data_IF_635294351492
#
_entry.id   IF_635294351492
#
_cell.length_a   1.000
_cell.length_b   1.000
_cell.length_c   1.000
_cell.angle_alpha   90.00
_cell.angle_beta   90.00
_cell.angle_gamma   90.00
#
_symmetry.space_group_name_H-M   'P 1'
#
loop_
_entity.id
_entity.type
_entity.pdbx_description
1 polymer ?
#
# COMPACT_ATOMS: atom_id res chain seq x y z
N UNK A 1 -2.70 2.88 -26.39
CA UNK A 1 -1.42 2.71 -27.05
C UNK A 1 -1.74 3.92 -28.27
N UNK A 2 -0.57 4.78 -28.32
CA UNK A 2 -0.58 5.58 -29.56
C UNK A 2 0.90 5.44 -30.20
N UNK A 3 1.39 6.01 -31.52
CA UNK A 3 2.09 5.98 -32.30
C UNK A 3 2.64 7.51 -32.29
N UNK A 4 3.84 7.70 -32.11
CA UNK A 4 4.77 8.76 -32.04
C UNK A 4 4.61 9.49 -33.29
N UNK A 5 3.96 10.55 -33.74
CA UNK A 5 4.49 11.12 -35.35
C UNK A 5 5.57 11.85 -35.57
N UNK A 6 7.04 11.52 -35.23
CA UNK A 6 8.15 11.57 -35.42
C UNK A 6 9.19 10.80 -35.31
N UNK A 7 9.15 9.73 -34.39
CA UNK A 7 10.06 8.55 -34.33
C UNK A 7 9.31 7.64 -35.00
N UNK A 8 7.67 7.46 -35.03
CA UNK A 8 6.71 6.16 -35.01
C UNK A 8 6.88 4.97 -33.91
N UNK A 9 7.35 5.16 -33.18
CA UNK A 9 7.43 4.67 -31.76
C UNK A 9 6.19 4.50 -31.12
N UNK A 10 5.75 3.29 -30.35
CA UNK A 10 4.46 3.04 -30.12
C UNK A 10 4.59 3.11 -28.50
N UNK A 11 3.52 3.81 -27.84
CA UNK A 11 3.86 4.10 -26.38
C UNK A 11 2.81 4.18 -25.36
N UNK A 12 2.46 4.19 -24.63
CA UNK A 12 1.35 3.84 -23.43
C UNK A 12 1.11 5.15 -22.34
N UNK A 13 2.00 6.10 -22.34
CA UNK A 13 1.65 7.01 -21.51
C UNK A 13 0.94 8.40 -21.90
N UNK A 14 0.62 8.59 -21.64
CA UNK A 14 -0.28 10.05 -21.92
C UNK A 14 0.58 11.17 -22.93
N UNK A 15 0.14 11.36 -23.85
CA UNK A 15 1.18 12.19 -24.75
C UNK A 15 1.63 13.56 -24.66
N UNK A 16 2.92 14.01 -25.29
CA UNK A 16 2.66 15.68 -25.65
C UNK A 16 1.84 15.37 -26.83
N UNK A 17 0.96 16.78 -26.96
CA UNK A 17 0.64 17.48 -27.82
C UNK A 17 0.68 18.41 -28.70
N UNK A 18 1.14 18.68 -29.54
CA UNK A 18 1.10 19.87 -30.13
C UNK A 18 0.22 19.39 -31.85
N UNK A 19 -0.31 20.55 -32.28
CA UNK A 19 -0.93 21.16 -33.42
C UNK A 19 -0.95 19.71 -34.71
N UNK A 20 -0.32 19.22 -34.92
CA UNK A 20 0.01 18.15 -35.54
C UNK A 20 0.40 16.90 -35.28
N UNK A 21 0.13 16.64 -33.79
CA UNK A 21 -0.22 14.72 -33.47
C UNK A 21 -0.02 15.17 -32.06
N UNK A 22 0.60 13.69 -31.88
CA UNK A 22 1.19 12.83 -30.96
C UNK A 22 2.40 12.43 -30.30
N UNK A 23 3.15 13.04 -29.32
CA UNK A 23 4.60 12.63 -29.55
C UNK A 23 5.12 11.81 -28.03
N UNK A 24 6.15 11.10 -28.31
CA UNK A 24 6.40 10.44 -27.01
C UNK A 24 7.60 11.42 -26.17
N UNK A 25 8.50 12.37 -26.60
CA UNK A 25 9.08 13.27 -25.84
C UNK A 25 9.58 14.59 -26.62
N UNK A 26 9.81 15.34 -25.43
CA UNK A 26 9.95 16.98 -25.79
C UNK A 26 10.54 16.95 -27.10
N UNK A 27 11.70 15.66 -27.49
CA UNK A 27 12.52 15.63 -28.86
C UNK A 27 12.31 15.71 -30.05
N UNK A 28 10.71 14.92 -29.71
CA UNK A 28 9.67 14.41 -31.04
C UNK A 28 9.21 15.52 -31.18
N UNK A 29 9.07 16.49 -30.78
CA UNK A 29 8.23 17.92 -31.08
C UNK A 29 8.88 18.09 -32.40
N UNK A 30 7.71 19.24 -33.00
CA UNK A 30 8.55 19.81 -34.37
C UNK A 30 9.51 20.91 -33.86
N UNK A 31 9.93 21.17 -35.09
CA UNK A 31 10.83 22.86 -34.40
C UNK A 31 9.96 23.54 -34.30
N UNK A 32 10.37 24.68 -33.20
CA UNK A 32 9.59 25.69 -32.50
C UNK A 32 7.98 25.51 -31.66
N UNK A 33 8.03 24.21 -31.80
CA UNK A 33 6.71 24.10 -31.16
C UNK A 33 6.90 24.63 -29.59
N UNK A 34 8.13 23.93 -28.84
CA UNK A 34 8.57 25.07 -27.47
C UNK A 34 8.64 26.61 -27.04
N UNK A 35 9.07 27.33 -28.41
CA UNK A 35 8.70 28.67 -28.98
C UNK A 35 7.31 29.28 -28.87
N UNK A 36 6.33 28.64 -28.76
CA UNK A 36 5.35 29.24 -28.51
C UNK A 36 4.49 29.65 -26.87
N UNK A 37 3.71 30.38 -26.96
CA UNK A 37 3.61 30.62 -25.59
C UNK A 37 2.85 29.47 -24.72
N UNK A 38 3.69 29.20 -23.43
CA UNK A 38 3.18 28.44 -22.72
C UNK A 38 3.50 26.67 -23.09
N UNK A 39 3.86 26.77 -23.70
CA UNK A 39 4.69 25.26 -24.53
C UNK A 39 5.70 25.25 -23.31
N UNK A 40 6.70 25.31 -22.86
CA UNK A 40 7.88 24.51 -22.44
C UNK A 40 6.89 24.62 -20.67
N UNK A 41 5.64 25.57 -20.00
CA UNK A 41 5.13 25.11 -18.70
C UNK A 41 4.36 23.78 -19.50
N UNK A 42 3.40 23.46 -20.23
CA UNK A 42 2.95 22.25 -20.57
C UNK A 42 3.60 21.24 -20.31
N UNK A 43 5.01 21.22 -21.59
CA UNK A 43 5.54 20.37 -21.16
C UNK A 43 6.52 19.55 -19.86
N UNK A 44 7.03 20.91 -19.08
CA UNK A 44 7.36 20.64 -17.88
C UNK A 44 5.89 20.14 -16.87
N UNK A 45 5.10 20.06 -17.24
CA UNK A 45 3.56 19.69 -16.11
C UNK A 45 3.42 18.16 -16.49
N UNK A 46 3.83 18.16 -17.96
CA UNK A 46 3.21 16.58 -18.40
C UNK A 46 4.45 16.00 -18.07
N UNK A 47 5.71 16.05 -18.16
CA UNK A 47 6.57 15.39 -17.51
C UNK A 47 6.78 15.08 -16.21
N UNK A 48 6.45 15.87 -15.51
CA UNK A 48 6.70 15.54 -14.20
C UNK A 48 5.10 14.59 -13.89
N UNK A 49 3.59 14.97 -14.45
CA UNK A 49 2.90 13.93 -14.87
C UNK A 49 3.38 12.27 -14.66
N UNK A 50 3.65 12.26 -15.76
CA UNK A 50 4.53 11.08 -16.42
C UNK A 50 5.18 10.65 -15.64
N UNK A 51 6.19 11.24 -15.17
CA UNK A 51 7.00 10.42 -13.81
C UNK A 51 6.48 10.44 -12.53
N UNK A 52 5.37 10.78 -12.12
CA UNK A 52 4.62 10.62 -10.77
C UNK A 52 3.51 9.45 -11.27
N UNK A 53 2.94 9.26 -12.29
CA UNK A 53 2.40 8.09 -13.13
C UNK A 53 3.21 6.45 -12.65
N UNK A 54 4.47 6.60 -13.28
CA UNK A 54 5.17 5.62 -13.38
C UNK A 54 5.81 5.77 -11.72
N UNK A 55 5.72 6.42 -10.94
CA UNK A 55 6.72 6.33 -9.71
C UNK A 55 5.72 5.87 -8.65
N UNK A 56 4.24 6.34 -9.00
CA UNK A 56 3.36 5.95 -7.88
C UNK A 56 2.52 4.87 -8.30
N UNK A 57 3.10 3.97 -8.31
CA UNK A 57 2.59 2.39 -8.32
C UNK A 57 1.81 1.53 -7.20
N UNK A 58 3.04 1.68 -6.61
CA UNK A 58 2.52 1.27 -4.59
C UNK A 58 3.09 1.90 -3.81
N UNK A 59 2.32 1.01 -2.60
CA UNK A 59 2.69 2.45 -1.11
C UNK A 59 2.56 1.12 -0.37
N UNK A 60 3.70 1.58 0.57
CA UNK A 60 4.06 0.23 1.54
C UNK A 60 2.95 0.87 3.19
N UNK A 61 3.16 2.32 3.36
CA UNK A 61 2.41 2.86 4.26
C UNK A 61 1.65 4.37 3.77
N UNK A 62 1.31 4.79 5.39
CA UNK A 62 0.16 6.31 5.02
C UNK A 62 1.43 7.39 4.86
N UNK A 63 2.50 7.29 5.19
CA UNK A 63 3.85 8.32 5.12
C UNK A 63 3.92 8.26 3.30
N UNK A 64 4.70 7.18 3.00
CA UNK A 64 4.85 7.16 1.50
C UNK A 64 3.33 7.91 0.69
N UNK A 65 2.26 7.23 0.86
CA UNK A 65 1.40 8.36 0.09
C UNK A 65 0.84 9.46 0.57
N UNK A 66 1.19 9.82 1.79
CA UNK A 66 0.79 11.31 1.97
C UNK A 66 1.67 12.31 1.18
N UNK A 67 3.62 11.93 1.49
CA UNK A 67 4.53 12.48 0.50
C UNK A 67 4.06 12.71 -0.78
N UNK A 68 3.70 11.71 -1.26
CA UNK A 68 3.19 11.22 -3.17
C UNK A 68 2.03 12.19 -2.96
N UNK A 69 0.77 12.65 -2.35
CA UNK A 69 -0.25 13.40 -2.16
C UNK A 69 0.26 15.24 -2.25
N UNK A 70 1.23 15.00 -1.12
CA UNK A 70 2.21 16.81 -1.60
C UNK A 70 2.88 16.95 -3.00
N UNK A 71 3.33 15.98 -3.45
CA UNK A 71 4.12 16.26 -4.46
C UNK A 71 3.25 16.13 -5.65
N UNK A 72 1.81 15.67 -5.79
CA UNK A 72 0.95 15.87 -6.41
C UNK A 72 0.04 17.04 -6.78
N UNK A 73 0.00 17.66 -5.21
CA UNK A 73 -0.44 18.92 -4.90
C UNK A 73 0.26 19.88 -5.69
N UNK A 74 1.28 20.04 -5.18
CA UNK A 74 2.43 20.94 -6.25
C UNK A 74 1.71 21.18 -7.48
N UNK A 75 2.36 19.48 -8.05
CA UNK A 75 1.76 19.62 -9.90
C UNK A 75 0.18 19.90 -10.20
N UNK A 76 -0.51 20.61 -9.30
CA UNK A 76 -1.73 20.70 -9.13
C UNK A 76 -1.83 21.73 -9.24
N UNK A 77 -1.31 22.44 -8.50
CA UNK A 77 -1.43 24.33 -8.24
C UNK A 77 -0.80 24.62 -8.87
N UNK A 78 0.77 24.22 -9.54
CA UNK A 78 1.02 24.66 -10.59
C UNK A 78 0.22 24.62 -11.94
N UNK A 79 -0.44 23.21 -12.52
CA UNK A 79 -1.27 24.06 -13.60
C UNK A 79 -2.66 24.58 -13.10
N UNK A 80 -2.94 24.78 -12.37
CA UNK A 80 -4.21 25.21 -11.75
C UNK A 80 -3.93 27.09 -11.86
N UNK A 81 -2.69 27.58 -12.37
CA UNK A 81 -2.06 29.18 -12.26
C UNK A 81 -2.67 29.50 -13.10
N UNK A 82 -2.95 28.25 -14.59
CA UNK A 82 -2.96 28.64 -16.04
C UNK A 82 -5.07 28.53 -15.95
N UNK A 83 -5.46 28.51 -15.38
CA UNK A 83 -7.13 28.30 -15.03
C UNK A 83 -7.94 30.04 -15.54
N UNK A 84 -6.77 31.07 -14.55
CA UNK A 84 -6.84 32.54 -14.99
C UNK A 84 -6.97 32.80 -16.31
N UNK A 85 -6.07 32.07 -17.36
CA UNK A 85 -5.65 32.84 -18.63
C UNK A 85 -6.68 32.13 -19.95
N UNK A 86 -6.42 33.04 -20.77
CA UNK A 86 -7.42 32.70 -22.11
C UNK A 86 -7.54 31.11 -22.41
N UNK A 87 -8.61 30.71 -22.33
CA UNK A 87 -8.58 29.60 -22.66
C UNK A 87 -8.70 29.06 -24.80
N UNK A 88 -8.12 30.03 -25.29
CA UNK A 88 -8.33 29.84 -26.45
C UNK A 88 -7.05 29.74 -26.60
N UNK A 89 -6.15 29.78 -26.41
CA UNK A 89 -4.66 28.84 -26.56
C UNK A 89 -4.45 27.37 -26.31
N UNK A 90 -4.25 27.13 -27.38
CA UNK A 90 -3.74 25.59 -27.33
C UNK A 90 -2.86 24.80 -26.08
N UNK A 91 -1.72 25.16 -25.92
CA UNK A 91 -1.43 24.79 -24.60
C UNK A 91 -2.26 24.77 -23.54
N UNK A 92 -2.51 26.11 -23.56
CA UNK A 92 -3.43 26.61 -22.16
C UNK A 92 -5.11 25.72 -22.14
N UNK A 93 -5.28 25.05 -22.82
CA UNK A 93 -6.43 23.77 -23.24
C UNK A 93 -5.79 22.35 -22.69
N UNK A 94 -4.16 22.37 -23.08
CA UNK A 94 -3.72 21.11 -23.02
C UNK A 94 -3.56 20.97 -21.66
N UNK A 95 -2.59 22.53 -20.66
CA UNK A 95 -2.57 21.87 -19.29
C UNK A 95 -4.55 21.67 -18.50
N UNK A 96 -5.18 22.10 -19.02
CA UNK A 96 -6.46 22.36 -18.39
C UNK A 96 -6.74 20.54 -18.31
N UNK A 97 -6.57 20.21 -19.40
CA UNK A 97 -6.85 18.58 -19.67
C UNK A 97 -6.25 17.75 -18.72
N UNK A 98 -4.37 18.46 -18.64
CA UNK A 98 -3.53 17.63 -17.80
C UNK A 98 -3.91 17.85 -15.89
N UNK A 99 -4.52 18.91 -15.85
CA UNK A 99 -5.19 19.05 -14.66
C UNK A 99 -6.11 18.24 -14.42
N UNK A 100 -7.27 18.09 -14.96
CA UNK A 100 -8.37 16.80 -14.96
C UNK A 100 -7.63 15.17 -14.44
N UNK A 101 -6.57 14.86 -15.46
CA UNK A 101 -5.25 13.72 -15.41
C UNK A 101 -5.22 13.68 -13.90
N UNK A 102 -4.59 14.78 -13.20
CA UNK A 102 -3.64 14.96 -12.44
C UNK A 102 -4.81 14.87 -10.68
N UNK A 103 -5.91 15.39 -10.94
CA UNK A 103 -6.84 15.06 -10.22
C UNK A 103 -7.12 13.36 -10.04
N UNK A 104 -7.28 13.07 -11.36
CA UNK A 104 -7.53 11.61 -11.44
C UNK A 104 -6.45 10.65 -10.29
N UNK A 105 -5.08 11.40 -11.24
CA UNK A 105 -3.82 10.92 -9.99
C UNK A 105 -4.02 10.98 -8.73
N UNK A 106 -4.15 12.16 -8.13
CA UNK A 106 -4.27 12.53 -7.05
C UNK A 106 -5.36 11.50 -6.31
N UNK A 107 -6.56 11.38 -6.77
CA UNK A 107 -7.50 10.39 -6.38
C UNK A 107 -7.71 8.81 -6.29
N UNK A 108 -6.51 8.77 -6.90
CA UNK A 108 -5.94 7.29 -7.53
C UNK A 108 -4.85 7.12 -5.69
N UNK A 109 -3.90 7.52 -5.75
CA UNK A 109 -3.23 7.95 -5.00
C UNK A 109 -3.70 8.06 -3.31
N UNK A 110 -4.50 8.84 -3.23
CA UNK A 110 -5.46 8.86 -2.02
C UNK A 110 -5.87 7.86 -1.35
N UNK A 111 -6.77 6.92 -2.59
CA UNK A 111 -7.81 5.90 -2.22
C UNK A 111 -6.79 4.87 -2.59
N UNK A 112 -5.64 4.84 -1.96
CA UNK A 112 -4.54 3.71 -2.79
C UNK A 112 -5.03 2.63 -1.48
N UNK A 113 -4.81 2.75 -0.21
CA UNK A 113 -5.37 2.00 1.06
C UNK A 113 -6.93 1.73 1.34
N UNK A 114 -7.70 2.58 -0.02
CA UNK A 114 -9.10 2.29 0.02
C UNK A 114 -9.43 0.72 -0.41
N UNK A 115 -8.55 0.09 -0.57
CA UNK A 115 -8.81 -1.54 -2.26
C UNK A 115 -8.24 -2.23 -1.18
N UNK A 116 -8.74 -3.61 -0.21
CA UNK A 116 -7.92 -4.64 0.29
C UNK A 116 -7.18 -5.63 -0.81
N UNK A 117 -7.44 -5.57 -1.88
CA UNK A 117 -7.01 -6.17 -2.50
C UNK A 117 -5.44 -5.87 -2.75
N UNK A 118 -4.98 -4.56 -3.04
CA UNK A 118 -3.09 -3.93 -2.46
C UNK A 118 -2.91 -4.39 -1.62
N UNK A 119 -3.28 -4.94 -0.58
CA UNK A 119 -2.47 -5.25 0.55
C UNK A 119 -1.69 -6.33 0.59
N UNK A 120 -0.50 -6.27 0.87
CA UNK A 120 0.16 -7.73 0.90
C UNK A 120 -0.05 -8.66 2.27
N UNK A 121 -0.52 -9.28 1.38
CA UNK A 121 -1.69 -11.03 2.44
C UNK A 121 -0.36 -11.73 2.46
N UNK A 122 -0.54 -12.29 3.81
CA UNK A 122 0.47 -13.43 4.03
C UNK A 122 0.14 -14.19 5.45
N UNK A 123 0.48 -15.58 5.56
CA UNK A 123 -0.24 -16.48 6.89
C UNK A 123 0.56 -15.72 7.83
N UNK A 124 -0.25 -15.68 9.15
CA UNK A 124 0.10 -15.52 10.47
C UNK A 124 -0.44 -16.85 11.34
N UNK A 125 0.02 -16.86 12.49
CA UNK A 125 -0.44 -17.85 13.82
C UNK A 125 -1.28 -16.39 14.68
N UNK A 126 -2.14 -16.78 14.72
CA UNK A 126 -2.71 -15.80 16.18
C UNK A 126 -3.11 -16.48 17.45
N UNK A 127 -2.77 -15.82 18.51
CA UNK A 127 -2.84 -16.63 19.89
C UNK A 127 -3.74 -15.37 20.47
N UNK A 128 -4.64 -15.98 21.00
CA UNK A 128 -5.52 -15.05 22.13
C UNK A 128 -5.69 -15.63 23.43
N UNK A 129 -4.48 -15.40 24.63
CA UNK A 129 -4.23 -15.79 25.89
C UNK A 129 -5.57 -15.54 27.06
N UNK A 130 -6.73 -14.52 26.51
CA UNK A 130 -7.88 -13.97 26.96
C UNK A 130 -8.27 -15.76 27.90
N UNK A 131 -8.71 -15.62 28.37
CA UNK A 131 -9.60 -16.84 29.59
C UNK A 131 -8.78 -18.42 29.49
N UNK A 132 -7.69 -18.25 28.82
CA UNK A 132 -6.86 -19.70 29.00
C UNK A 132 -5.74 -20.03 30.44
N UNK A 133 -6.05 -20.72 31.10
CA UNK A 133 -5.19 -21.11 32.28
C UNK A 133 -3.76 -20.99 31.97
N UNK A 134 -2.92 -20.44 33.39
CA UNK A 134 -1.35 -20.14 33.30
C UNK A 134 -0.59 -21.45 32.96
N UNK A 135 -1.10 -22.00 33.39
CA UNK A 135 -0.14 -23.62 33.21
C UNK A 135 -0.51 -23.59 31.31
N UNK A 136 -1.55 -23.72 30.87
CA UNK A 136 -2.00 -24.12 29.04
C UNK A 136 -1.18 -22.73 28.66
N UNK A 137 -1.08 -21.65 28.72
CA UNK A 137 -0.56 -20.34 28.22
C UNK A 137 1.21 -20.69 28.38
N UNK A 138 1.41 -21.26 29.22
CA UNK A 138 2.93 -21.62 29.85
C UNK A 138 3.58 -22.93 28.85
N UNK A 139 2.81 -23.64 28.80
CA UNK A 139 3.36 -24.90 27.75
C UNK A 139 3.33 -24.37 26.39
N UNK A 140 2.32 -23.85 25.84
CA UNK A 140 2.06 -23.21 24.28
C UNK A 140 3.44 -22.48 24.10
N UNK A 141 3.62 -21.28 25.38
CA UNK A 141 4.42 -20.13 25.00
C UNK A 141 5.96 -21.20 25.10
N UNK A 142 6.09 -21.89 25.75
CA UNK A 142 7.57 -23.00 25.68
C UNK A 142 7.73 -23.75 24.69
N UNK A 143 6.46 -24.49 23.87
CA UNK A 143 6.41 -25.22 22.53
C UNK A 143 6.70 -23.89 21.21
N UNK A 144 6.07 -23.50 21.55
CA UNK A 144 6.11 -22.15 19.94
C UNK A 144 8.07 -21.53 20.45
N UNK A 145 8.31 -21.07 21.59
CA UNK A 145 10.24 -20.91 22.12
C UNK A 145 11.13 -22.14 21.23
N UNK A 146 10.68 -23.26 21.80
CA UNK A 146 11.74 -24.58 21.03
C UNK A 146 11.52 -24.59 19.71
N UNK A 147 10.00 -24.47 19.34
CA UNK A 147 10.13 -24.89 17.59
C UNK A 147 10.80 -23.89 16.76
N UNK A 148 10.63 -22.49 17.48
CA UNK A 148 11.40 -21.06 16.84
C UNK A 148 12.80 -20.94 16.73
N UNK A 149 13.48 -21.84 18.46
CA UNK A 149 14.91 -21.97 18.63
C UNK A 149 15.68 -22.88 17.59
N UNK A 150 15.24 -24.15 17.38
CA UNK A 150 15.24 -25.22 16.81
C UNK A 150 15.30 -24.95 15.30
N UNK A 151 14.76 -23.90 14.50
CA UNK A 151 14.22 -23.56 13.37
C UNK A 151 15.50 -22.88 12.84
N UNK A 152 16.08 -21.64 14.26
CA UNK A 152 17.01 -20.48 13.94
C UNK A 152 16.44 -19.68 13.17
N UNK A 153 14.71 -19.00 13.21
CA UNK A 153 14.39 -18.63 12.55
C UNK A 153 13.79 -17.28 13.12
N UNK A 154 13.81 -16.09 12.40
CA UNK A 154 13.11 -14.69 13.04
C UNK A 154 11.97 -14.41 13.12
N UNK A 155 11.37 -14.97 13.37
CA UNK A 155 9.66 -14.32 13.25
C UNK A 155 9.37 -12.82 13.58
N UNK A 156 8.41 -12.33 13.07
CA UNK A 156 7.67 -11.03 13.58
C UNK A 156 6.86 -11.33 14.41
N UNK A 157 6.53 -11.12 15.73
CA UNK A 157 6.21 -11.01 16.92
C UNK A 157 5.36 -9.77 17.11
N UNK A 158 4.02 -9.25 17.07
CA UNK A 158 3.45 -8.36 17.08
C UNK A 158 2.92 -8.26 18.86
N UNK A 159 2.79 -6.93 19.48
CA UNK A 159 2.25 -6.65 20.67
C UNK A 159 3.43 -7.23 21.81
N UNK A 160 3.61 -8.20 22.09
CA UNK A 160 4.64 -8.50 22.96
C UNK A 160 5.78 -9.77 22.22
N UNK A 161 6.99 -9.40 22.20
CA UNK A 161 8.38 -9.73 21.64
C UNK A 161 8.30 -11.00 22.37
N UNK A 162 8.37 -11.29 23.70
CA UNK A 162 8.40 -12.39 24.91
C UNK A 162 7.23 -12.98 24.51
N UNK A 163 6.18 -13.53 24.14
CA UNK A 163 4.84 -13.93 24.16
C UNK A 163 4.06 -14.12 25.36
N UNK A 164 4.62 -12.87 26.27
CA UNK A 164 4.13 -12.97 27.65
C UNK A 164 2.38 -12.72 28.01
N UNK A 165 1.32 -13.61 28.08
CA UNK A 165 0.38 -14.01 28.23
C UNK A 165 -0.24 -13.25 29.25
N UNK A 166 0.65 -12.18 30.71
CA UNK A 166 0.09 -11.74 31.83
C UNK A 166 0.56 -9.97 31.72
N UNK A 167 1.01 -10.17 30.46
CA UNK A 167 1.31 -8.07 30.07
C UNK A 167 0.07 -7.78 28.67
N UNK A 168 0.10 -9.20 27.75
CA UNK A 168 -0.84 -8.74 27.13
C UNK A 168 -1.59 -9.89 26.51
N UNK A 169 -2.72 -9.80 26.03
CA UNK A 169 -4.11 -10.48 25.73
C UNK A 169 -4.03 -11.52 24.44
N UNK A 170 -3.16 -10.76 23.54
CA UNK A 170 -2.93 -11.25 22.12
C UNK A 170 -1.17 -11.14 21.73
N UNK A 171 -1.30 -12.41 20.87
CA UNK A 171 0.10 -12.06 20.17
C UNK A 171 0.16 -12.48 18.54
N UNK A 172 0.42 -11.66 17.51
CA UNK A 172 0.61 -12.65 16.37
C UNK A 172 2.44 -13.25 15.98
N UNK A 173 2.50 -14.23 15.46
CA UNK A 173 3.71 -14.52 14.71
C UNK A 173 3.93 -14.91 13.42
N UNK A 174 4.29 -14.26 12.98
CA UNK A 174 4.97 -14.21 10.97
C UNK A 174 6.06 -14.14 10.57
N UNK A 175 6.11 -14.24 9.18
CA UNK A 175 7.27 -14.64 8.89
C UNK A 175 7.04 -13.39 6.70
N UNK A 176 6.77 -11.78 7.40
CA UNK A 176 6.41 -11.01 6.77
C UNK A 176 7.18 -11.52 5.01
N UNK A 177 8.54 -11.54 5.65
CA UNK A 177 9.39 -11.56 3.97
C UNK A 177 9.47 -12.64 3.69
N UNK A 178 8.59 -14.00 3.99
CA UNK A 178 7.76 -14.94 3.20
C UNK A 178 6.30 -15.12 2.87
N UNK A 179 6.00 -14.22 1.74
CA UNK A 179 5.18 -14.03 1.22
C UNK A 179 4.27 -15.01 0.63
N UNK A 180 4.60 -16.11 1.43
CA UNK A 180 3.71 -17.63 0.87
C UNK A 180 2.16 -17.50 1.61
N UNK A 181 1.46 -18.41 1.21
CA UNK A 181 -0.04 -18.41 1.34
C UNK A 181 -0.27 -19.73 0.69
N UNK A 182 -0.58 -20.85 1.35
CA UNK A 182 -0.18 -21.20 2.85
C UNK A 182 1.44 -21.00 3.03
N UNK A 183 2.03 -20.72 4.14
CA UNK A 183 3.12 -20.92 4.42
C UNK A 183 3.35 -21.97 5.38
N UNK A 184 4.30 -23.20 5.01
CA UNK A 184 4.67 -24.38 5.65
C UNK A 184 5.22 -24.19 7.26
N UNK A 185 6.41 -23.19 7.25
CA UNK A 185 6.86 -22.45 8.64
C UNK A 185 5.78 -22.58 9.57
N UNK A 186 4.47 -21.53 9.44
CA UNK A 186 3.36 -21.11 9.88
C UNK A 186 2.29 -22.53 10.19
N UNK A 187 2.30 -23.43 9.43
CA UNK A 187 1.23 -24.60 9.68
C UNK A 187 2.19 -25.55 10.48
N UNK A 188 3.68 -25.68 10.55
CA UNK A 188 4.30 -26.45 11.52
C UNK A 188 4.45 -25.77 12.93
N UNK A 189 4.49 -24.60 13.10
CA UNK A 189 4.45 -23.66 13.97
C UNK A 189 2.94 -24.10 14.69
N UNK A 190 2.12 -23.58 14.01
CA UNK A 190 0.23 -23.87 14.34
C UNK A 190 0.10 -25.50 14.89
N UNK A 191 1.14 -26.31 14.83
CA UNK A 191 0.94 -27.98 14.56
C UNK A 191 1.33 -27.82 16.28
N UNK A 192 2.30 -27.16 16.45
CA UNK A 192 3.08 -27.32 17.58
C UNK A 192 2.20 -27.07 19.28
N UNK A 193 1.72 -25.83 18.55
CA UNK A 193 0.74 -24.78 19.19
C UNK A 193 -0.20 -25.53 19.89
N UNK A 194 -1.04 -26.13 19.13
CA UNK A 194 -2.20 -27.56 18.97
C UNK A 194 -2.09 -28.45 20.06
N UNK A 195 -0.36 -28.94 19.51
CA UNK A 195 -0.46 -30.28 20.31
C UNK A 195 0.18 -29.64 21.84
N UNK A 196 0.98 -28.57 21.99
CA UNK A 196 1.10 -28.14 23.71
C UNK A 196 -0.48 -27.97 24.11
N UNK A 197 -1.30 -27.61 23.45
CA UNK A 197 -2.63 -26.99 23.82
C UNK A 197 -3.72 -28.04 24.38
N UNK A 198 -3.48 -29.50 23.68
CA UNK A 198 -3.61 -30.84 24.08
C UNK A 198 -4.57 -31.38 23.13
N UNK A 199 -4.81 -30.90 21.29
CA UNK A 199 -5.34 -31.30 20.28
C UNK A 199 -5.67 -30.29 19.92
N UNK A 200 -6.45 -30.87 18.58
CA UNK A 200 -7.26 -29.79 18.07
C UNK A 200 -8.95 -29.49 18.66
N UNK A 201 -9.70 -28.58 18.79
CA UNK A 201 -10.83 -28.41 19.14
C UNK A 201 -11.95 -27.00 19.19
N UNK A 202 -12.90 -26.61 19.13
CA UNK A 202 -13.35 -25.19 19.02
C UNK A 202 -13.05 -24.20 19.83
N UNK A 203 -12.75 -25.02 21.06
CA UNK A 203 -12.21 -23.83 22.32
C UNK A 203 -10.64 -23.42 21.72
N UNK A 204 -9.82 -24.47 21.20
CA UNK A 204 -8.82 -23.85 21.22
C UNK A 204 -8.88 -23.17 19.52
N UNK A 205 -9.72 -23.54 18.75
CA UNK A 205 -9.59 -22.67 17.52
C UNK A 205 -9.69 -21.31 18.37
N UNK A 206 -10.77 -20.54 19.50
CA UNK A 206 -10.95 -19.32 20.01
C UNK A 206 -9.82 -18.92 20.20
N UNK A 207 -8.36 -19.62 20.88
CA UNK A 207 -7.36 -19.34 21.23
C UNK A 207 -5.64 -19.37 20.41
N UNK A 208 -6.22 -20.26 19.37
CA UNK A 208 -4.86 -20.59 17.98
C UNK A 208 -5.46 -20.84 17.07
N UNK A 209 -5.29 -19.63 16.32
CA UNK A 209 -6.00 -19.46 14.61
C UNK A 209 -4.92 -19.41 13.79
N UNK A 210 -4.93 -19.88 12.32
CA UNK A 210 -4.27 -19.50 11.26
C UNK A 210 -4.99 -18.47 10.71
N UNK A 211 -4.62 -17.17 10.00
CA UNK A 211 -5.25 -16.05 9.76
C UNK A 211 -4.67 -15.85 8.62
N UNK A 212 -5.40 -14.92 7.56
CA UNK A 212 -5.01 -13.96 7.17
C UNK A 212 -4.58 -12.49 7.28
N UNK A 213 -2.86 -12.46 7.19
CA UNK A 213 -2.68 -11.60 7.50
C UNK A 213 -2.04 -10.49 6.81
N UNK A 214 -2.26 -8.85 6.98
CA UNK A 214 -1.60 -8.02 6.21
C UNK A 214 -0.87 -6.84 7.44
N UNK A 215 0.02 -5.87 6.72
CA UNK A 215 0.90 -5.08 7.49
C UNK A 215 -0.31 -3.65 7.39
N UNK A 216 -0.65 -3.29 8.54
CA UNK A 216 -1.22 -2.14 8.33
C UNK A 216 -0.63 -0.70 8.37
N UNK A 217 -1.28 -0.04 7.20
CA UNK A 217 -0.11 0.92 6.23
C UNK A 217 0.20 2.37 7.34
N UNK A 218 -1.12 2.19 8.66
CA UNK A 218 -0.77 3.18 10.05
C UNK A 218 0.14 2.53 10.83
N UNK A 219 0.18 1.89 11.41
CA UNK A 219 1.45 1.47 12.56
C UNK A 219 2.29 0.28 11.89
N UNK A 220 2.08 -0.28 10.94
CA UNK A 220 3.26 -0.85 9.77
C UNK A 220 3.21 -2.27 10.94
N UNK A 221 2.07 -2.56 11.63
CA UNK A 221 2.31 -4.29 12.37
C UNK A 221 1.29 -4.58 11.05
N UNK A 222 2.06 -6.54 11.18
CA UNK A 222 0.63 -7.51 10.91
C UNK A 222 -0.51 -7.27 11.83
N UNK A 223 -1.50 -7.65 11.23
CA UNK A 223 -3.06 -8.13 12.28
C UNK A 223 -3.82 -8.57 10.93
N UNK A 224 -4.34 -9.25 11.67
CA UNK A 224 -5.88 -10.27 10.48
C UNK A 224 -6.54 -9.07 10.22
N UNK A 225 -6.85 -9.29 8.98
CA UNK A 225 -7.35 -9.01 7.71
C UNK A 225 -8.65 -9.10 7.75
N UNK A 226 -9.30 -9.86 8.60
CA UNK A 226 -10.56 -9.43 9.13
C UNK A 226 -11.08 -8.76 10.31
N UNK A 227 -9.49 -7.93 10.47
CA UNK A 227 -9.85 -6.89 11.80
C UNK A 227 -9.69 -5.25 10.82
N UNK A 228 -9.81 -5.72 9.83
CA UNK A 228 -9.51 -4.20 8.86
C UNK A 228 -11.15 -3.57 8.90
N UNK A 229 -10.71 -2.50 9.12
CA UNK A 229 -11.70 -1.55 9.35
C UNK A 229 -11.41 -0.55 8.23
N UNK A 230 -13.17 0.26 7.33
CA UNK A 230 -13.08 1.68 6.32
C UNK A 230 -12.86 2.55 7.31
N UNK A 231 -11.98 3.52 7.15
CA UNK A 231 -12.15 4.86 7.54
C UNK A 231 -12.88 5.28 6.86
N UNK A 232 -14.00 5.63 6.55
CA UNK A 232 -14.90 6.40 5.23
C UNK A 232 -14.50 8.20 5.17
N UNK A 233 -13.95 8.76 6.00
CA UNK A 233 -13.16 10.34 6.06
C UNK A 233 -12.02 10.41 4.91
N UNK A 234 -11.59 9.11 4.98
CA UNK A 234 -10.09 8.78 4.66
C UNK A 234 -9.78 7.81 3.37
N UNK A 235 -10.98 7.62 3.38
CA UNK A 235 -11.07 6.03 2.18
C UNK A 235 -10.21 5.53 2.26
N UNK A 236 -9.74 4.64 3.54
CA UNK A 236 -8.62 3.68 3.83
C UNK A 236 -9.27 2.95 4.84
N UNK A 237 -8.69 1.64 4.39
CA UNK A 237 -8.74 0.10 5.28
C UNK A 237 -7.47 -0.04 6.54
N UNK A 238 -7.50 0.58 8.02
CA UNK A 238 -7.06 0.21 8.90
C UNK A 238 -7.00 -0.95 9.81
N UNK A 239 -6.27 -1.83 10.56
CA UNK A 239 -6.69 -2.22 11.60
C UNK A 239 -7.45 -1.80 12.54
N UNK A 240 -8.08 -2.41 13.38
CA UNK A 240 -9.27 -1.97 14.61
C UNK A 240 -8.63 -1.39 15.50
N UNK A 241 -7.34 -1.57 15.77
CA UNK A 241 -6.55 -0.83 16.85
C UNK A 241 -6.12 0.67 16.33
N UNK A 242 -6.12 0.68 14.68
CA UNK A 242 -5.50 2.36 14.08
C UNK A 242 -6.89 2.92 14.08
N UNK A 243 -7.91 2.45 14.01
CA UNK A 243 -9.13 3.09 13.51
C UNK A 243 -9.87 3.40 14.86
N UNK A 244 -9.54 3.01 16.18
CA UNK A 244 -10.64 3.41 17.52
C UNK A 244 -9.79 4.34 18.30
N UNK A 245 -8.30 4.53 17.74
CA UNK A 245 -7.10 5.34 18.68
C UNK A 245 -7.11 6.49 18.35
N UNK A 246 -7.14 7.14 16.70
CA UNK A 246 -6.78 8.14 16.36
C UNK A 246 -7.78 8.32 15.34
N UNK A 247 -8.74 9.88 15.42
CA UNK A 247 -9.05 10.78 14.19
C UNK A 247 -9.34 12.05 14.82
#
# INVERSE_FOLDING_TARGET
MQICSTCSTTFSEEPLRADDGFFCSEVCLPEGALDELHAISYVGILESYRDYVHRYGHFSSLSERDEALEEIAFLRDSAFVYFAENPGHFYIRQIHYLHDRIYELYDRVFSYFGDLSRYEVFQGLHLTWHNLPADQCDRIIQALNDWLTIEERKPHISYNDNLNSETEYRNIISFPDELLYPNPFIEALYEEAVTAYGGPGEEMEEHISLERMAICPSCRYPEPLEEFTEIEELKQFVCEGCSTYRW
#
